data_IF_948055948175
#
_entry.id   IF_948055948175
#
_cell.length_a   1.000
_cell.length_b   1.000
_cell.length_c   1.000
_cell.angle_alpha   90.00
_cell.angle_beta   90.00
_cell.angle_gamma   90.00
#
_symmetry.space_group_name_H-M   'P 1'
#
loop_
_entity.id
_entity.type
_entity.pdbx_description
1 polymer ?
#
# COMPACT_ATOMS: atom_id res chain seq x y z
N UNK A 1 -13.81 -28.56 10.03
CA UNK A 1 -14.94 -28.21 11.30
C UNK A 1 -13.51 -29.05 11.89
N UNK A 2 -12.91 -28.13 13.10
CA UNK A 2 -12.58 -28.17 14.35
C UNK A 2 -11.91 -26.97 14.58
N UNK A 3 -12.35 -25.68 15.04
CA UNK A 3 -12.35 -24.93 16.14
C UNK A 3 -11.84 -25.37 17.28
N UNK A 4 -10.91 -24.45 17.95
CA UNK A 4 -10.19 -24.63 18.87
C UNK A 4 -10.26 -23.26 19.55
N UNK A 5 -10.55 -23.55 21.16
CA UNK A 5 -11.62 -22.61 22.06
C UNK A 5 -10.79 -21.47 22.48
N UNK A 6 -11.30 -20.53 23.62
CA UNK A 6 -10.78 -19.70 23.71
C UNK A 6 -10.10 -20.25 25.64
N UNK A 7 -9.86 -19.32 26.20
CA UNK A 7 -9.71 -19.30 27.95
C UNK A 7 -8.35 -20.30 28.56
N UNK A 8 -7.93 -19.62 29.59
CA UNK A 8 -8.09 -19.48 30.88
C UNK A 8 -7.10 -18.42 31.62
N UNK A 9 -8.09 -17.65 32.11
CA UNK A 9 -7.55 -17.02 33.72
C UNK A 9 -6.64 -17.27 34.71
N UNK A 10 -5.58 -16.34 35.32
CA UNK A 10 -6.10 -16.36 37.02
C UNK A 10 -4.78 -17.30 37.90
N UNK A 11 -3.60 -16.14 38.45
CA UNK A 11 -3.54 -15.81 39.45
C UNK A 11 -2.21 -17.12 39.65
N UNK A 12 -0.98 -16.70 40.64
CA UNK A 12 -0.41 -17.14 41.38
C UNK A 12 1.11 -16.50 41.25
N UNK A 13 1.69 -15.04 41.65
CA UNK A 13 2.42 -15.30 42.78
C UNK A 13 3.17 -13.59 43.06
N UNK A 14 2.60 -13.09 44.33
CA UNK A 14 3.54 -12.19 44.62
C UNK A 14 3.55 -12.85 46.32
N UNK A 15 4.94 -12.26 46.75
CA UNK A 15 5.12 -12.55 47.81
C UNK A 15 5.10 -10.86 48.44
N UNK A 16 4.34 -10.74 48.96
CA UNK A 16 5.19 -9.44 50.21
C UNK A 16 4.95 -8.01 50.63
N UNK A 17 4.19 -7.50 50.95
CA UNK A 17 4.03 -5.93 50.82
C UNK A 17 4.40 -5.09 52.47
N UNK A 18 4.89 -4.25 52.75
CA UNK A 18 3.43 -3.42 53.60
C UNK A 18 3.26 -2.31 53.20
N UNK A 19 1.58 -1.90 53.46
CA UNK A 19 1.95 -0.78 53.93
C UNK A 19 1.84 0.47 53.30
N UNK A 20 0.59 0.95 52.63
CA UNK A 20 -0.16 1.94 53.35
C UNK A 20 -0.98 2.80 52.60
N UNK A 21 -2.64 2.04 53.05
CA UNK A 21 -3.77 3.05 53.23
C UNK A 21 -3.71 4.20 53.05
N UNK A 22 -3.98 5.11 51.96
CA UNK A 22 -4.49 7.13 52.45
C UNK A 22 -5.22 7.53 51.24
N UNK A 23 -6.29 6.51 51.75
CA UNK A 23 -7.64 7.48 51.06
C UNK A 23 -7.75 8.30 49.84
N UNK A 24 -8.62 7.92 49.15
CA UNK A 24 -9.34 9.06 48.41
C UNK A 24 -10.16 10.00 49.16
N UNK A 25 -9.96 11.28 49.47
CA UNK A 25 -11.17 11.80 50.35
C UNK A 25 -11.91 12.36 48.82
N UNK A 26 -13.45 12.14 49.53
CA UNK A 26 -14.32 12.76 48.85
C UNK A 26 -14.86 14.05 49.72
N UNK A 27 -15.17 15.23 49.59
CA UNK A 27 -16.39 16.16 50.17
C UNK A 27 -15.80 17.61 49.93
N UNK A 28 -16.47 18.61 50.40
CA UNK A 28 -17.30 18.97 49.35
C UNK A 28 -16.92 20.67 48.92
N UNK A 29 -17.46 21.66 47.55
CA UNK A 29 -17.03 22.50 47.68
C UNK A 29 -16.13 23.80 47.63
N UNK A 30 -15.79 23.86 46.32
CA UNK A 30 -14.97 25.43 47.11
C UNK A 30 -14.74 26.02 45.22
N UNK A 31 -15.42 26.72 44.74
CA UNK A 31 -15.48 27.55 43.73
C UNK A 31 -13.82 28.40 43.34
N UNK A 32 -13.03 26.80 42.54
CA UNK A 32 -11.63 27.38 42.19
C UNK A 32 -11.80 27.51 41.18
N UNK A 33 -11.73 28.26 40.61
CA UNK A 33 -11.69 28.94 39.29
C UNK A 33 -10.30 27.88 38.20
N UNK A 34 -10.46 26.70 37.74
CA UNK A 34 -9.72 26.31 37.19
C UNK A 34 -9.36 26.77 35.70
N UNK A 35 -8.19 27.66 35.66
CA UNK A 35 -7.97 28.46 34.54
C UNK A 35 -7.78 27.65 33.15
N UNK A 36 -8.59 27.77 32.55
CA UNK A 36 -8.17 26.79 31.24
C UNK A 36 -7.15 27.32 30.51
N UNK A 37 -6.15 26.42 29.83
CA UNK A 37 -5.13 27.10 29.03
C UNK A 37 -6.11 27.86 28.01
N UNK A 38 -5.85 29.22 27.67
CA UNK A 38 -6.94 29.87 26.35
C UNK A 38 -6.57 28.84 25.30
N UNK A 39 -7.07 28.65 24.32
CA UNK A 39 -6.59 27.63 23.41
C UNK A 39 -5.53 28.83 21.93
N UNK A 40 -4.66 28.22 21.89
CA UNK A 40 -3.25 29.30 21.29
C UNK A 40 -3.93 28.58 20.05
N UNK A 41 -4.54 29.23 19.20
CA UNK A 41 -4.79 29.94 17.55
C UNK A 41 -3.51 29.01 17.37
N UNK A 42 -2.80 27.90 17.08
CA UNK A 42 -1.61 27.75 16.15
C UNK A 42 -1.84 28.58 14.99
N UNK A 43 -1.10 29.51 14.55
CA UNK A 43 -1.21 29.65 13.27
C UNK A 43 -0.14 29.43 12.85
N UNK A 44 -0.55 28.11 11.96
CA UNK A 44 0.12 27.45 10.85
C UNK A 44 0.51 28.29 10.09
N UNK A 45 1.70 28.32 10.10
CA UNK A 45 2.30 28.88 8.81
C UNK A 45 2.14 28.19 7.66
N UNK A 46 1.84 29.40 6.65
CA UNK A 46 1.71 28.77 5.25
C UNK A 46 2.82 27.61 4.62
N UNK A 47 2.51 26.29 5.01
CA UNK A 47 3.02 25.30 4.05
C UNK A 47 3.76 25.93 2.85
N UNK A 48 5.48 25.44 1.89
CA UNK A 48 5.43 25.62 1.43
C UNK A 48 5.30 25.11 0.28
N UNK A 49 4.85 25.24 -0.95
CA UNK A 49 4.90 24.68 -2.39
C UNK A 49 4.98 23.09 -2.12
N UNK A 50 6.26 22.94 -1.97
CA UNK A 50 6.78 21.48 -1.30
C UNK A 50 6.42 20.71 -0.67
N UNK A 51 5.71 21.47 0.47
CA UNK A 51 5.51 20.38 1.51
C UNK A 51 4.16 20.12 0.99
N UNK A 52 3.61 21.17 0.62
CA UNK A 52 1.93 20.47 -0.06
C UNK A 52 1.88 19.62 -0.85
N UNK A 53 3.21 19.84 -1.69
CA UNK A 53 2.87 18.71 -3.19
C UNK A 53 3.13 17.09 -2.16
N UNK A 54 4.52 17.05 -0.95
CA UNK A 54 4.24 16.21 -0.58
C UNK A 54 3.24 15.03 0.42
N UNK A 55 2.31 16.06 1.03
CA UNK A 55 1.59 15.98 1.63
C UNK A 55 0.55 15.58 0.77
N UNK A 56 0.09 15.95 0.08
CA UNK A 56 -0.64 15.31 -1.22
C UNK A 56 -0.74 13.94 -1.87
N UNK A 57 0.49 13.79 -2.14
CA UNK A 57 1.01 12.34 -2.52
C UNK A 57 0.85 11.43 -1.35
N UNK A 58 1.63 12.38 0.03
CA UNK A 58 1.09 10.86 0.73
C UNK A 58 -0.82 10.72 1.40
N UNK A 59 -1.30 11.19 0.74
CA UNK A 59 -2.45 10.79 0.46
C UNK A 59 -2.91 9.37 0.58
N UNK A 60 -4.14 8.28 0.68
CA UNK A 60 -4.43 7.18 0.30
C UNK A 60 -5.21 7.71 -1.22
N UNK A 61 -5.95 8.74 -1.39
CA UNK A 61 -6.24 9.05 -2.40
C UNK A 61 -5.11 9.07 -3.79
N UNK A 62 -3.92 9.53 -3.21
CA UNK A 62 -3.48 9.94 -4.44
C UNK A 62 -2.57 8.66 -5.14
N UNK A 63 -1.89 7.80 -3.65
CA UNK A 63 -1.90 6.89 -4.05
C UNK A 63 -2.11 5.58 -4.83
N UNK A 64 -3.75 5.82 -4.04
CA UNK A 64 -4.69 4.88 -5.36
C UNK A 64 -4.82 5.34 -6.50
N UNK A 65 -4.90 6.79 -6.87
CA UNK A 65 -5.37 7.10 -8.36
C UNK A 65 -3.98 6.71 -9.13
N UNK A 66 -2.74 6.87 -8.53
CA UNK A 66 -1.75 6.65 -8.77
C UNK A 66 -1.03 5.26 -9.73
N UNK A 67 -2.01 4.07 -8.66
CA UNK A 67 -1.63 2.79 -8.42
C UNK A 67 -2.64 2.63 -9.72
N UNK A 68 -3.80 2.62 -9.70
CA UNK A 68 -4.80 1.67 -10.61
C UNK A 68 -4.64 2.59 -12.21
N UNK A 69 -3.69 4.10 -12.09
CA UNK A 69 -2.98 4.58 -13.54
C UNK A 69 -2.03 3.84 -14.20
N UNK A 70 -1.24 3.39 -13.33
CA UNK A 70 -0.11 2.67 -13.67
C UNK A 70 -0.59 1.06 -13.89
N UNK A 71 -1.22 0.39 -13.07
CA UNK A 71 -1.80 -0.52 -13.63
C UNK A 71 -2.17 -0.81 -15.28
N UNK A 72 -3.43 0.55 -15.39
CA UNK A 72 -3.94 0.39 -17.10
C UNK A 72 -3.11 0.69 -17.71
N UNK A 73 -2.15 1.37 -17.34
CA UNK A 73 -0.77 1.33 -18.39
C UNK A 73 -0.03 0.01 -18.62
N UNK A 74 -0.02 -0.80 -17.46
CA UNK A 74 0.41 -2.14 -17.62
C UNK A 74 -0.21 -3.17 -18.53
N UNK A 75 -1.64 -2.67 -17.80
CA UNK A 75 -2.72 -3.71 -18.56
C UNK A 75 -2.52 -3.38 -20.19
N UNK A 76 -2.72 -1.76 -20.80
CA UNK A 76 -2.79 -1.94 -22.36
C UNK A 76 -0.99 -2.20 -23.17
N UNK A 77 0.08 -2.01 -22.02
CA UNK A 77 1.10 -3.11 -23.20
C UNK A 77 1.21 -4.39 -22.82
N UNK A 78 0.59 -4.84 -21.91
CA UNK A 78 0.49 -6.59 -21.65
C UNK A 78 -0.59 -6.87 -22.77
N UNK A 79 -1.83 -6.32 -23.37
CA UNK A 79 -2.63 -6.56 -24.33
C UNK A 79 -1.67 -6.51 -25.60
N UNK A 80 -0.91 -5.17 -25.98
CA UNK A 80 -0.16 -5.35 -27.06
C UNK A 80 1.00 -6.08 -27.43
N UNK A 81 1.47 -6.60 -26.22
CA UNK A 81 2.39 -7.71 -26.20
C UNK A 81 1.74 -9.22 -26.62
N UNK A 82 0.70 -9.98 -25.89
CA UNK A 82 -0.34 -10.58 -26.19
C UNK A 82 -0.47 -10.59 -27.49
N UNK A 83 -1.15 -9.51 -28.63
CA UNK A 83 -1.45 -9.32 -29.98
C UNK A 83 -0.32 -9.55 -30.36
N UNK A 84 0.84 -9.06 -30.26
CA UNK A 84 2.35 -8.84 -30.86
C UNK A 84 2.42 -10.88 -30.45
N UNK A 85 2.64 -11.94 -29.70
CA UNK A 85 2.47 -13.24 -29.50
C UNK A 85 1.70 -13.53 -30.43
N UNK A 86 0.67 -13.32 -30.70
CA UNK A 86 -0.68 -14.25 -31.92
C UNK A 86 0.14 -14.28 -33.29
N UNK A 87 0.67 -13.28 -33.00
CA UNK A 87 1.62 -13.19 -35.07
C UNK A 87 2.16 -13.85 -35.39
N UNK A 88 3.48 -14.72 -34.18
CA UNK A 88 4.67 -14.99 -33.93
C UNK A 88 4.47 -16.30 -34.58
N UNK A 89 5.36 -17.30 -35.24
CA UNK A 89 5.39 -18.94 -35.19
C UNK A 89 5.96 -19.52 -34.36
N UNK A 90 5.24 -20.32 -33.61
CA UNK A 90 5.76 -21.29 -32.43
C UNK A 90 5.43 -22.86 -32.89
N UNK A 91 6.19 -23.84 -32.45
CA UNK A 91 5.64 -24.88 -31.89
C UNK A 91 5.87 -25.50 -30.52
N UNK A 92 5.22 -26.17 -29.54
CA UNK A 92 3.68 -26.15 -30.51
C UNK A 92 2.89 -24.78 -30.28
N UNK A 93 1.85 -24.41 -30.92
CA UNK A 93 1.27 -23.06 -30.67
C UNK A 93 0.81 -22.40 -29.43
N UNK A 94 0.80 -22.91 -28.28
CA UNK A 94 0.42 -22.80 -27.02
C UNK A 94 2.03 -22.38 -26.16
N UNK A 95 2.92 -22.42 -27.16
CA UNK A 95 4.14 -22.29 -25.93
C UNK A 95 3.83 -21.18 -25.72
N UNK A 96 4.59 -20.81 -24.03
CA UNK A 96 4.31 -19.60 -23.46
C UNK A 96 5.91 -19.17 -23.73
N UNK A 97 6.20 -17.39 -24.22
CA UNK A 97 6.86 -16.52 -24.02
C UNK A 97 6.74 -16.13 -23.36
N UNK A 98 8.42 -15.87 -22.84
CA UNK A 98 8.57 -14.32 -22.43
C UNK A 98 8.48 -13.44 -22.93
N UNK A 99 8.69 -11.80 -22.33
CA UNK A 99 8.97 -10.66 -23.75
C UNK A 99 9.82 -10.74 -23.78
N UNK A 100 10.90 -11.08 -23.74
CA UNK A 100 12.39 -11.06 -24.52
C UNK A 100 12.25 -11.98 -25.49
N UNK A 101 11.97 -13.11 -25.25
CA UNK A 101 12.06 -13.85 -26.57
C UNK A 101 10.92 -13.38 -27.44
N UNK A 102 9.39 -13.33 -27.07
CA UNK A 102 8.50 -12.20 -27.86
C UNK A 102 9.20 -11.06 -28.97
N UNK A 103 10.22 -10.81 -28.41
CA UNK A 103 11.00 -9.66 -28.84
C UNK A 103 11.54 -10.11 -29.86
N UNK A 104 12.52 -11.08 -29.45
CA UNK A 104 14.06 -11.57 -30.45
C UNK A 104 13.23 -12.23 -31.58
N UNK A 105 12.09 -13.19 -31.04
CA UNK A 105 11.09 -13.69 -32.13
C UNK A 105 10.86 -13.16 -33.26
N UNK A 106 9.87 -11.85 -32.95
CA UNK A 106 9.34 -10.68 -33.62
C UNK A 106 10.40 -10.02 -34.77
N UNK A 107 11.86 -10.07 -34.06
CA UNK A 107 12.68 -9.47 -34.76
C UNK A 107 13.25 -10.63 -36.14
N UNK A 108 13.76 -11.98 -35.77
CA UNK A 108 13.95 -13.14 -36.35
C UNK A 108 12.59 -12.92 -37.60
N UNK A 109 11.27 -12.70 -37.35
CA UNK A 109 10.43 -13.34 -38.12
C UNK A 109 10.47 -12.37 -39.27
N UNK A 110 10.36 -10.96 -38.98
CA UNK A 110 9.96 -9.78 -40.07
C UNK A 110 11.24 -10.18 -41.09
N UNK A 111 12.88 -10.35 -40.39
CA UNK A 111 13.96 -10.53 -41.24
C UNK A 111 13.50 -11.53 -42.32
N UNK A 112 12.75 -12.75 -41.37
CA UNK A 112 12.66 -13.95 -42.28
C UNK A 112 11.46 -13.67 -43.70
N UNK A 113 10.60 -13.29 -43.02
CA UNK A 113 9.67 -12.19 -44.27
C UNK A 113 9.85 -11.64 -45.59
N UNK A 114 11.09 -10.76 -45.26
CA UNK A 114 11.29 -9.94 -45.93
C UNK A 114 12.68 -10.49 -46.89
N UNK A 115 13.68 -11.41 -46.27
CA UNK A 115 14.41 -12.48 -47.01
C UNK A 115 13.19 -13.33 -47.77
N UNK A 116 12.42 -13.77 -47.64
CA UNK A 116 11.00 -14.59 -48.54
C UNK A 116 10.93 -13.58 -49.47
N UNK A 117 10.51 -12.61 -49.61
CA UNK A 117 9.77 -11.65 -50.34
C UNK A 117 11.30 -10.95 -51.37
N UNK A 118 11.90 -10.95 -50.86
CA UNK A 118 13.22 -10.37 -51.69
C UNK A 118 13.84 -11.72 -52.29
N UNK A 119 13.03 -13.12 -53.03
CA UNK A 119 13.76 -14.10 -53.51
C UNK A 119 12.47 -13.77 -54.64
#
# INVERSE_FOLDING_TARGET
IKNCPQTPRSIRNCPQTPESVWNCPQTPESIGNCSQPRGAEERKEPLSREERRRRRRATAKYRTAHATRERIRVEAFNVAFAELRRLLPTLPPDKKLSKIEILRLAICYISYLNHVLDV
#
